data_IF_456557803416
#
_entry.id   IF_456557803416
#
_cell.length_a   1.000
_cell.length_b   1.000
_cell.length_c   1.000
_cell.angle_alpha   90.00
_cell.angle_beta   90.00
_cell.angle_gamma   90.00
#
_symmetry.space_group_name_H-M   'P 1'
#
loop_
_entity.id
_entity.type
_entity.pdbx_description
1 polymer ?
#
# COMPACT_ATOMS: atom_id res chain seq x y z
N UNK A 1 -2.87 -8.90 18.09
CA UNK A 1 -2.60 -8.48 16.62
C UNK A 1 -1.79 -6.79 16.26
N UNK A 2 -2.25 -6.01 18.02
CA UNK A 2 -1.59 -4.46 17.36
C UNK A 2 0.35 -5.20 17.68
N UNK A 3 0.16 -5.90 18.93
CA UNK A 3 1.18 -6.36 19.08
C UNK A 3 2.76 -6.76 17.55
N UNK A 4 2.11 -7.56 17.33
CA UNK A 4 2.73 -8.05 15.70
C UNK A 4 2.93 -7.19 15.33
N UNK A 5 1.96 -5.86 14.95
CA UNK A 5 2.28 -4.88 13.89
C UNK A 5 3.40 -4.14 14.45
N UNK A 6 3.46 -3.82 15.93
CA UNK A 6 4.70 -3.34 16.71
C UNK A 6 5.67 -3.73 16.33
N UNK A 7 6.08 -4.78 16.73
CA UNK A 7 6.96 -5.87 16.46
C UNK A 7 7.70 -5.96 14.86
N UNK A 8 6.64 -5.84 14.11
CA UNK A 8 6.73 -5.74 12.46
C UNK A 8 7.48 -3.64 12.02
N UNK A 9 6.99 -3.26 12.64
CA UNK A 9 7.49 -1.79 12.72
C UNK A 9 8.76 -1.72 13.02
N UNK A 10 8.77 -2.32 14.42
CA UNK A 10 10.38 -2.34 15.19
C UNK A 10 11.13 -3.09 14.25
N UNK A 11 11.14 -3.95 13.65
CA UNK A 11 11.85 -4.82 12.73
C UNK A 11 12.12 -3.95 11.33
N UNK A 12 11.08 -2.87 10.85
CA UNK A 12 11.30 -2.63 9.85
C UNK A 12 12.45 -1.21 10.08
N UNK A 13 12.70 -0.84 11.23
CA UNK A 13 14.02 0.07 11.59
C UNK A 13 15.62 -0.27 11.12
N UNK A 14 15.15 -1.33 10.68
CA UNK A 14 16.56 -1.84 9.93
C UNK A 14 16.60 -1.43 8.71
N UNK A 15 15.92 -0.84 8.27
CA UNK A 15 15.74 0.11 6.61
C UNK A 15 15.74 1.42 6.31
N UNK A 16 14.97 1.74 7.89
CA UNK A 16 14.76 3.27 8.06
C UNK A 16 14.77 3.77 9.32
N UNK A 17 15.26 4.28 10.06
CA UNK A 17 14.51 5.00 11.24
C UNK A 17 13.67 5.68 11.58
N UNK A 18 12.78 6.15 10.39
CA UNK A 18 11.75 6.78 10.79
C UNK A 18 10.81 6.29 9.93
N UNK A 19 10.02 4.40 10.80
CA UNK A 19 9.22 3.96 10.69
C UNK A 19 7.45 4.35 11.37
N UNK A 20 6.36 4.55 10.50
CA UNK A 20 5.60 4.68 11.36
C UNK A 20 4.10 3.29 11.39
N UNK A 21 3.41 3.50 12.35
CA UNK A 21 2.24 2.67 11.91
C UNK A 21 0.54 3.31 11.99
N UNK A 22 -0.30 2.92 11.08
CA UNK A 22 -1.43 3.29 10.53
C UNK A 22 -2.26 2.40 11.63
N UNK A 23 -2.59 3.27 12.82
CA UNK A 23 -3.44 3.09 14.10
C UNK A 23 -4.79 2.33 13.00
N UNK A 24 -5.57 1.16 13.56
CA UNK A 24 -6.53 0.65 13.22
C UNK A 24 -8.05 2.22 13.24
N UNK A 25 -8.77 2.02 12.54
CA UNK A 25 -9.77 3.04 12.56
C UNK A 25 -10.51 1.78 12.92
N UNK A 26 -11.54 1.90 14.47
CA UNK A 26 -12.20 1.30 15.14
C UNK A 26 -13.47 1.61 14.33
N UNK A 27 -14.19 0.94 13.41
CA UNK A 27 -15.68 1.15 13.00
C UNK A 27 -16.53 0.89 13.84
N UNK A 28 -15.96 0.80 15.68
CA UNK A 28 -17.15 0.52 16.35
C UNK A 28 -17.98 1.62 16.44
N UNK A 29 -17.38 2.61 16.51
CA UNK A 29 -17.81 3.75 17.38
C UNK A 29 -17.95 5.11 15.73
N UNK A 30 -18.88 5.33 14.70
CA UNK A 30 -19.44 6.49 13.91
C UNK A 30 -20.76 6.37 14.71
N UNK A 31 -21.16 7.22 15.40
CA UNK A 31 -22.53 8.04 15.95
C UNK A 31 -23.51 7.22 16.25
N UNK A 32 -23.08 6.00 17.28
CA UNK A 32 -24.06 5.08 17.47
C UNK A 32 -24.61 4.00 16.85
N UNK A 33 -24.54 4.04 15.21
CA UNK A 33 -25.76 3.44 14.43
C UNK A 33 -24.31 2.26 14.02
N UNK A 34 -24.87 0.94 14.38
CA UNK A 34 -24.36 -0.20 13.86
C UNK A 34 -24.71 -0.48 12.38
N UNK A 35 -22.93 -0.61 11.42
CA UNK A 35 -23.07 -0.52 10.08
C UNK A 35 -23.82 -2.30 9.56
N UNK A 36 -24.13 -2.00 8.68
CA UNK A 36 -25.05 -3.44 8.15
C UNK A 36 -24.50 -4.22 7.59
N UNK A 37 -24.82 -5.72 7.78
CA UNK A 37 -23.62 -6.81 7.94
C UNK A 37 -23.01 -6.78 6.21
N UNK A 38 -23.84 -5.90 5.02
CA UNK A 38 -23.50 -5.81 4.12
C UNK A 38 -22.51 -4.75 3.91
N UNK A 39 -22.53 -3.53 4.40
CA UNK A 39 -21.15 -2.61 4.79
C UNK A 39 -20.17 -3.03 5.64
N UNK A 40 -20.31 -3.67 6.63
CA UNK A 40 -19.55 -5.01 7.30
C UNK A 40 -19.08 -5.61 5.92
N UNK A 41 -19.42 -6.26 5.38
CA UNK A 41 -18.60 -7.48 4.70
C UNK A 41 -18.46 -6.66 2.83
N UNK A 42 -18.54 -5.40 2.73
CA UNK A 42 -17.66 -4.17 1.70
C UNK A 42 -16.23 -3.80 2.28
N UNK A 43 -16.51 -3.37 3.82
CA UNK A 43 -15.70 -2.76 4.67
C UNK A 43 -14.73 -4.23 4.31
N UNK A 44 -15.03 -4.85 4.74
CA UNK A 44 -13.86 -6.33 5.14
C UNK A 44 -12.99 -6.93 3.67
N UNK A 45 -13.80 -6.72 2.78
CA UNK A 45 -13.13 -6.89 1.48
C UNK A 45 -12.41 -5.49 0.72
N UNK A 46 -12.25 -4.80 1.69
CA UNK A 46 -11.63 -3.80 0.94
C UNK A 46 -10.02 -3.05 1.35
N UNK A 47 -9.66 -2.67 0.05
CA UNK A 47 -7.89 -2.52 0.41
C UNK A 47 -7.61 -2.02 1.67
N UNK A 48 -8.19 -0.74 2.51
CA UNK A 48 -8.16 -0.37 3.72
C UNK A 48 -7.95 -1.01 5.11
N UNK A 49 -8.22 -2.41 5.29
CA UNK A 49 -8.11 -3.47 5.86
C UNK A 49 -6.67 -3.73 6.54
N UNK A 50 -5.93 -4.04 5.64
CA UNK A 50 -4.60 -4.92 5.69
C UNK A 50 -3.81 -3.63 6.49
N UNK A 51 -3.26 -4.34 7.59
CA UNK A 51 -1.97 -3.47 8.33
C UNK A 51 -1.08 -2.98 7.03
N UNK A 52 -0.95 -1.74 7.72
CA UNK A 52 0.19 -0.77 6.91
C UNK A 52 1.14 -0.33 7.93
N UNK A 53 2.54 -0.44 7.27
CA UNK A 53 3.97 0.52 8.34
C UNK A 53 4.44 1.48 6.65
N UNK A 54 4.01 2.20 7.30
CA UNK A 54 5.10 3.79 6.73
C UNK A 54 6.45 3.93 6.67
N UNK A 55 7.17 4.13 5.91
CA UNK A 55 9.02 4.64 5.72
C UNK A 55 9.35 5.48 5.21
N UNK A 56 10.15 6.23 6.09
CA UNK A 56 10.89 7.45 4.98
C UNK A 56 12.07 6.74 4.36
N UNK A 57 11.49 6.63 3.23
CA UNK A 57 13.09 6.24 2.47
C UNK A 57 13.93 6.89 1.79
N UNK A 58 13.86 8.33 2.03
CA UNK A 58 15.01 9.34 1.66
C UNK A 58 16.36 9.13 1.48
N UNK A 59 16.77 9.37 0.42
CA UNK A 59 18.50 9.15 0.66
C UNK A 59 18.88 7.89 0.69
N UNK A 60 18.61 6.59 1.29
CA UNK A 60 18.83 5.51 1.26
C UNK A 60 18.92 4.60 0.02
N UNK A 61 18.51 4.91 -0.77
CA UNK A 61 18.49 3.69 -2.15
C UNK A 61 19.49 3.14 -2.42
N UNK A 62 20.57 4.04 -2.56
CA UNK A 62 22.36 3.63 -2.65
C UNK A 62 22.73 2.37 -2.07
N UNK A 63 22.17 2.42 -0.45
CA UNK A 63 22.45 1.27 0.13
C UNK A 63 21.98 0.20 -0.30
N UNK A 64 21.33 -0.06 -1.16
CA UNK A 64 20.17 -1.09 -1.30
C UNK A 64 20.47 -1.51 -2.78
N UNK A 65 21.23 -0.93 -3.71
CA UNK A 65 21.55 -0.65 -4.98
C UNK A 65 20.37 -0.29 -5.81
N UNK A 66 19.83 0.92 -5.45
CA UNK A 66 18.36 1.51 -5.74
C UNK A 66 17.38 1.28 -4.54
N UNK A 67 16.18 2.04 -5.32
CA UNK A 67 15.10 1.79 -4.47
C UNK A 67 14.62 0.41 -4.85
N UNK A 68 14.78 0.03 -6.13
CA UNK A 68 14.06 -1.33 -6.48
C UNK A 68 14.98 -2.34 -5.95
N UNK A 69 16.21 -2.64 -5.46
CA UNK A 69 16.82 -3.42 -4.47
C UNK A 69 16.36 -3.36 -3.48
N UNK A 70 15.94 -2.49 -2.59
CA UNK A 70 15.59 -1.78 -0.95
C UNK A 70 14.30 -2.56 -1.11
N UNK A 71 13.11 -2.46 -2.36
CA UNK A 71 11.65 -3.28 -2.67
C UNK A 71 12.10 -5.08 -2.53
N UNK A 72 13.18 -4.95 -3.61
CA UNK A 72 13.42 -6.57 -3.20
C UNK A 72 13.65 -7.38 -2.03
N UNK A 73 14.81 -6.54 -1.44
CA UNK A 73 15.07 -7.38 0.08
C UNK A 73 14.47 -7.53 0.84
N UNK A 74 13.28 -6.02 1.33
CA UNK A 74 12.22 -6.13 2.20
C UNK A 74 11.49 -7.14 2.09
N UNK A 75 10.53 -7.42 0.68
CA UNK A 75 9.68 -8.34 0.04
C UNK A 75 10.57 -9.83 0.29
N UNK A 76 11.34 -10.02 0.17
CA UNK A 76 12.78 -11.77 0.49
C UNK A 76 12.59 -11.79 1.59
N UNK A 77 12.93 -10.61 2.25
CA UNK A 77 12.45 -10.88 4.23
C UNK A 77 11.59 -11.26 4.54
N UNK A 78 10.60 -10.30 3.83
CA UNK A 78 9.03 -10.78 4.49
C UNK A 78 8.16 -11.84 4.26
N UNK A 79 8.73 -12.15 2.94
CA UNK A 79 8.39 -13.82 2.46
C UNK A 79 9.20 -14.73 3.26
N UNK A 80 10.19 -14.46 4.10
CA UNK A 80 11.06 -15.55 4.84
C UNK A 80 10.38 -15.79 6.00
N UNK A 81 9.88 -14.33 6.39
CA UNK A 81 8.94 -14.79 7.60
C UNK A 81 7.16 -14.89 7.46
N UNK A 82 7.35 -15.78 5.93
CA UNK A 82 5.54 -15.91 5.07
C UNK A 82 4.67 -14.80 5.26
N UNK A 83 5.12 -13.77 5.56
CA UNK A 83 4.06 -12.49 5.88
C UNK A 83 3.99 -12.25 4.18
N UNK A 84 2.95 -12.47 3.74
CA UNK A 84 2.72 -11.51 1.89
C UNK A 84 2.57 -10.32 2.34
N UNK A 85 3.47 -9.20 1.25
CA UNK A 85 3.42 -7.88 1.76
C UNK A 85 3.16 -7.07 -0.08
N UNK A 86 2.59 -5.86 0.12
CA UNK A 86 2.68 -5.33 -1.02
C UNK A 86 3.46 -3.70 -0.58
N UNK A 87 4.61 -3.50 -1.13
CA UNK A 87 5.24 -2.40 -0.83
C UNK A 87 5.49 -1.42 -2.23
N UNK A 88 4.71 -0.41 -1.54
CA UNK A 88 5.46 0.89 -2.87
C UNK A 88 6.27 1.74 -2.20
N UNK A 89 7.54 1.95 -3.01
CA UNK A 89 7.99 3.57 -3.05
C UNK A 89 7.39 4.57 -4.27
N UNK A 90 7.12 6.09 -3.35
CA UNK A 90 6.37 6.72 -4.89
C UNK A 90 6.97 8.37 -3.45
N UNK A 91 6.74 9.38 -4.69
CA UNK A 91 7.51 10.55 -3.74
C UNK A 91 6.70 11.08 -2.72
N UNK A 92 4.96 10.97 -2.33
CA UNK A 92 4.60 11.45 -1.33
C UNK A 92 3.98 9.79 -1.01
N UNK A 93 3.46 10.15 0.95
CA UNK A 93 3.45 8.68 1.47
C UNK A 93 2.00 8.47 1.08
N UNK A 94 1.09 9.68 1.07
CA UNK A 94 -0.44 9.26 -0.01
C UNK A 94 -0.21 8.06 -1.39
N UNK A 95 0.41 8.69 -2.51
CA UNK A 95 0.72 7.86 -3.48
C UNK A 95 1.44 6.31 -3.26
N UNK A 96 2.52 6.38 -1.86
CA UNK A 96 2.53 4.97 -1.80
C UNK A 96 1.74 4.58 -1.12
N UNK A 97 0.81 4.69 -0.44
CA UNK A 97 -0.17 4.31 0.03
C UNK A 97 -1.45 3.58 -1.19
N UNK A 98 -1.64 4.43 -2.22
CA UNK A 98 -2.56 3.91 -3.47
C UNK A 98 -1.81 2.98 -4.06
N UNK A 99 -1.00 3.16 -4.48
CA UNK A 99 0.10 2.07 -5.16
C UNK A 99 0.56 1.02 -4.59
N UNK A 100 0.42 0.72 -3.48
CA UNK A 100 0.70 -0.37 -2.79
C UNK A 100 -0.63 -1.31 -2.66
N UNK A 101 -1.44 -0.98 -2.47
CA UNK A 101 -3.05 -1.40 -2.45
C UNK A 101 -3.90 -1.28 -3.55
N UNK A 102 -3.73 -0.55 -4.57
CA UNK A 102 -4.61 -0.46 -5.33
C UNK A 102 -3.82 -1.10 -6.95
N UNK A 103 -2.39 -1.13 -6.96
CA UNK A 103 -1.62 -1.79 -7.80
C UNK A 103 -0.43 -2.73 -7.44
N UNK A 104 -0.01 -2.81 -6.75
CA UNK A 104 0.93 -3.89 -6.56
C UNK A 104 0.10 -4.95 -5.83
N UNK A 105 -1.21 -4.56 -4.83
CA UNK A 105 -1.96 -5.64 -4.54
C UNK A 105 -2.82 -5.68 -5.51
N UNK A 106 -2.81 -5.46 -6.66
CA UNK A 106 -4.43 -5.99 -7.27
C UNK A 106 -4.14 -7.34 -8.17
N UNK A 107 -3.00 -8.16 -7.55
CA UNK A 107 -2.84 -9.64 -8.03
C UNK A 107 -3.32 -10.65 -7.44
N UNK A 108 -3.93 -10.59 -5.55
CA UNK A 108 -4.13 -11.11 -5.16
C UNK A 108 -5.76 -11.24 -4.83
N UNK A 109 -6.70 -9.91 -5.25
CA UNK A 109 -7.53 -9.62 -4.24
C UNK A 109 -8.61 -9.68 -5.67
N UNK A 110 -8.67 -9.36 -6.77
CA UNK A 110 -9.61 -9.02 -7.58
C UNK A 110 -10.01 -7.54 -7.61
N UNK A 111 -8.54 -6.66 -7.11
CA UNK A 111 -8.84 -5.23 -7.45
C UNK A 111 -8.89 -4.58 -9.10
N UNK A 112 -9.61 -3.64 -9.52
CA UNK A 112 -9.73 -3.29 -10.26
C UNK A 112 -8.71 -3.21 -11.65
N UNK A 113 -8.35 -3.89 -12.65
CA UNK A 113 -6.83 -3.58 -13.23
C UNK A 113 -7.27 -2.04 -14.18
N UNK A 114 -6.44 -1.40 -13.03
CA UNK A 114 -6.64 0.32 -13.05
C UNK A 114 -5.19 0.11 -14.14
N UNK A 115 -5.11 0.51 -15.11
CA UNK A 115 -4.56 1.17 -16.37
C UNK A 115 -3.68 0.41 -16.32
N UNK A 116 -3.29 -0.74 -17.25
CA UNK A 116 -2.94 -2.27 -17.78
C UNK A 116 -1.65 -0.93 -18.54
N UNK A 117 -2.10 -0.26 -19.34
CA UNK A 117 -1.43 0.49 -20.69
C UNK A 117 -0.39 1.20 -19.76
N UNK A 118 -1.02 1.74 -18.43
CA UNK A 118 0.60 2.64 -17.40
C UNK A 118 1.34 1.94 -17.09
N UNK A 119 1.38 0.70 -16.45
CA UNK A 119 1.93 -0.52 -16.55
C UNK A 119 2.78 -0.90 -16.98
N UNK A 120 2.58 -0.91 -18.73
CA UNK A 120 3.09 -1.68 -19.67
C UNK A 120 3.71 -0.68 -20.55
N UNK A 121 3.97 0.48 -20.48
CA UNK A 121 4.87 1.77 -20.66
C UNK A 121 6.24 1.60 -20.37
N UNK A 122 7.05 1.54 -21.47
CA UNK A 122 8.77 1.89 -21.50
C UNK A 122 9.08 2.98 -20.06
N UNK A 123 8.31 3.60 -19.92
CA UNK A 123 8.16 4.47 -18.92
C UNK A 123 7.91 4.45 -18.04
N UNK A 124 7.11 2.96 -17.21
CA UNK A 124 5.63 2.82 -16.76
C UNK A 124 6.56 2.48 -14.89
N UNK A 125 5.92 2.48 -14.40
CA UNK A 125 6.91 2.05 -12.98
C UNK A 125 7.50 0.41 -12.80
N UNK A 126 8.56 0.54 -11.97
CA UNK A 126 9.28 -0.68 -11.83
C UNK A 126 8.64 -1.39 -10.96
N UNK A 127 8.09 -2.59 -11.51
CA UNK A 127 7.00 -3.55 -10.79
C UNK A 127 8.19 -5.25 -10.18
N UNK A 128 7.96 -5.44 -9.17
CA UNK A 128 8.65 -5.81 -8.05
C UNK A 128 8.09 -7.46 -8.02
N UNK A 129 8.22 -8.56 -8.47
CA UNK A 129 7.27 -9.47 -7.83
C UNK A 129 8.36 -10.74 -6.89
N UNK A 130 8.20 -10.82 -6.05
CA UNK A 130 8.63 -11.81 -5.12
C UNK A 130 7.64 -13.13 -4.75
N UNK A 131 7.72 -14.81 -5.98
CA UNK A 131 6.62 -15.48 -5.19
C UNK A 131 5.35 -14.90 -5.86
N UNK A 132 4.08 -15.56 -5.66
CA UNK A 132 2.68 -15.31 -5.88
C UNK A 132 2.40 -14.42 -5.03
N UNK A 133 2.26 -13.90 -3.86
CA UNK A 133 1.84 -13.33 -3.28
C UNK A 133 1.90 -11.94 -2.59
N UNK A 134 3.41 -11.65 -3.07
CA UNK A 134 3.75 -10.55 -2.46
C UNK A 134 4.69 -9.71 -4.14
N UNK A 135 4.24 -8.43 -3.87
CA UNK A 135 4.70 -7.77 -5.34
C UNK A 135 4.94 -6.40 -4.52
N UNK A 136 5.76 -5.36 -5.64
CA UNK A 136 6.89 -4.50 -5.15
C UNK A 136 6.34 -3.09 -6.34
N UNK A 137 6.10 -1.59 -6.02
CA UNK A 137 6.39 -0.96 -6.77
C UNK A 137 7.31 0.46 -6.59
N UNK A 138 7.96 0.86 -7.63
CA UNK A 138 9.01 2.03 -7.25
C UNK A 138 7.93 2.81 -8.65
N UNK A 139 7.37 4.26 -7.90
CA UNK A 139 6.95 4.64 -9.17
C UNK A 139 7.51 6.38 -8.89
N UNK A 140 8.42 7.08 -10.09
CA UNK A 140 8.52 8.55 -9.81
C UNK A 140 7.46 9.74 -10.01
N UNK A 141 7.60 10.97 -9.42
CA UNK A 141 6.47 11.60 -9.84
C UNK A 141 5.92 11.90 -10.99
N UNK A 142 6.69 11.81 -11.93
CA UNK A 142 5.65 12.03 -13.67
C UNK A 142 5.28 10.79 -13.38
N UNK A 143 5.69 9.76 -12.96
CA UNK A 143 4.64 7.91 -13.13
C UNK A 143 3.28 8.28 -12.06
N UNK A 144 3.29 8.57 -10.79
CA UNK A 144 2.17 8.51 -9.90
C UNK A 144 1.61 9.65 -10.52
N UNK A 145 1.86 10.67 -11.37
CA UNK A 145 0.90 11.88 -11.92
C UNK A 145 -0.32 11.06 -12.85
N UNK A 146 0.47 10.40 -13.65
CA UNK A 146 -0.33 9.42 -14.60
C UNK A 146 -1.32 7.90 -13.75
N UNK A 147 -0.67 7.49 -13.27
CA UNK A 147 -1.22 6.12 -12.32
C UNK A 147 -2.67 6.71 -11.42
N UNK A 148 -2.38 7.65 -10.75
CA UNK A 148 -3.04 7.94 -9.62
C UNK A 148 -4.64 8.35 -10.34
N UNK A 149 -4.36 8.95 -11.58
CA UNK A 149 -5.42 9.38 -12.56
C UNK A 149 -6.63 7.98 -12.62
N UNK A 150 -6.09 7.42 -12.46
CA UNK A 150 -6.66 6.01 -12.97
C UNK A 150 -7.36 5.02 -11.57
N UNK A 151 -6.94 5.66 -10.70
CA UNK A 151 -7.38 4.96 -9.20
C UNK A 151 -8.96 5.16 -8.80
N UNK A 152 -9.04 4.81 -7.87
CA UNK A 152 -11.03 5.24 -7.64
C UNK A 152 -10.39 5.98 -6.74
N UNK A 153 -11.61 6.53 -6.68
CA UNK A 153 -11.61 7.93 -5.14
C UNK A 153 -11.36 7.33 -3.49
N UNK A 154 -11.41 6.29 -3.92
CA UNK A 154 -11.10 5.46 -2.62
C UNK A 154 -9.63 5.05 -2.25
N UNK A 155 -8.48 5.54 -3.34
CA UNK A 155 -7.22 5.44 -2.88
C UNK A 155 -7.02 7.24 -2.37
N UNK A 156 -7.74 7.88 -2.47
CA UNK A 156 -7.44 9.15 -1.77
C UNK A 156 -7.70 9.22 -0.09
N UNK A 157 -7.97 8.12 0.38
CA UNK A 157 -8.07 7.47 1.79
C UNK A 157 -9.02 8.76 2.51
N UNK A 158 -9.50 9.09 2.03
CA UNK A 158 -10.65 9.98 2.56
C UNK A 158 -11.77 9.49 3.34
N UNK A 159 -12.41 9.84 4.56
CA UNK A 159 -13.20 9.35 5.00
C UNK A 159 -14.78 8.97 4.32
N UNK A 160 -15.50 8.00 4.89
CA UNK A 160 -16.64 7.49 3.82
C UNK A 160 -17.46 8.70 3.47
N UNK A 161 -17.54 9.32 4.65
CA UNK A 161 -18.42 10.75 4.17
C UNK A 161 -18.13 11.90 3.54
N UNK A 162 -16.73 11.64 2.86
CA UNK A 162 -16.72 12.95 2.28
C UNK A 162 -16.24 12.41 0.81
N UNK A 163 -16.14 10.71 0.79
CA UNK A 163 -15.98 9.76 -0.40
C UNK A 163 -17.91 10.04 -0.91
N UNK A 164 -18.83 9.85 -0.26
CA UNK A 164 -20.30 10.08 -0.65
C UNK A 164 -20.60 11.34 -0.78
N UNK A 165 -20.02 12.58 -0.91
CA UNK A 165 -19.78 13.64 -0.88
C UNK A 165 -19.68 14.01 -2.81
N UNK A 166 -18.90 13.45 -3.16
CA UNK A 166 -18.12 13.17 -4.35
C UNK A 166 -18.15 12.38 -5.49
N UNK A 167 -19.32 11.44 -5.13
CA UNK A 167 -19.89 10.78 -6.12
C UNK A 167 -21.44 10.87 -6.67
#
# INVERSE_FOLDING_TARGET
HEEAREELARWCQQFSPLVGCRLRYSHSRQGGQKLSPAAIRYCDKQPWQRETIWMNVTNIGALFGGESGLVRQILGLLRKRRIAAYVAIAPTAGSAWALSRYVAGCHSTGAPRYSRQALESHHGPTLIRVGKESCGIVASHAQVCELVQSLPIASLRLTPETQDLLV
#
